data_IF_113973449006
#
_entry.id   IF_113973449006
#
_cell.length_a   1.000
_cell.length_b   1.000
_cell.length_c   1.000
_cell.angle_alpha   90.00
_cell.angle_beta   90.00
_cell.angle_gamma   90.00
#
_symmetry.space_group_name_H-M   'P 1'
#
loop_
_entity.id
_entity.type
_entity.pdbx_description
1 polymer ?
#
# COMPACT_ATOMS: atom_id res chain seq x y z
N UNK A 1 44.66 68.50 -14.10
CA UNK A 1 43.72 67.47 -13.42
C UNK A 1 45.41 66.66 -12.66
N UNK A 2 45.18 66.72 -11.56
CA UNK A 2 46.04 66.11 -10.42
C UNK A 2 45.89 64.30 -11.29
N UNK A 3 46.43 63.81 -11.71
CA UNK A 3 46.80 62.11 -12.23
C UNK A 3 46.39 61.30 -11.01
N UNK A 4 47.07 61.56 -9.72
CA UNK A 4 47.05 60.91 -8.31
C UNK A 4 45.40 61.42 -7.94
N UNK A 5 44.42 62.34 -7.66
CA UNK A 5 43.41 62.29 -7.80
C UNK A 5 42.42 61.64 -8.58
N UNK A 6 42.39 61.33 -9.51
CA UNK A 6 41.61 60.72 -10.45
C UNK A 6 41.79 59.00 -10.16
N UNK A 7 43.10 58.56 -10.29
CA UNK A 7 43.42 57.60 -9.68
C UNK A 7 42.69 57.03 -7.89
N UNK A 8 42.51 57.72 -7.10
CA UNK A 8 42.04 57.15 -6.01
C UNK A 8 40.85 57.14 -6.35
N UNK A 9 39.92 58.10 -7.02
CA UNK A 9 38.36 57.81 -7.47
C UNK A 9 38.37 56.27 -8.16
N UNK A 10 38.56 55.97 -8.74
CA UNK A 10 39.15 55.11 -9.57
C UNK A 10 39.20 53.62 -8.52
N UNK A 11 40.27 53.92 -7.81
CA UNK A 11 40.39 52.82 -6.85
C UNK A 11 38.97 52.51 -5.78
N UNK A 12 38.43 53.38 -5.55
CA UNK A 12 37.30 53.51 -5.07
C UNK A 12 35.69 53.18 -5.24
N UNK A 13 36.13 53.12 -6.80
CA UNK A 13 34.76 52.46 -7.12
C UNK A 13 34.92 50.94 -7.00
N UNK A 14 36.24 50.96 -7.53
CA UNK A 14 36.80 49.38 -7.97
C UNK A 14 36.20 48.63 -6.88
N UNK A 15 36.22 49.37 -5.52
CA UNK A 15 36.69 48.45 -4.16
C UNK A 15 34.92 48.74 -3.75
N UNK A 16 34.36 49.34 -3.77
CA UNK A 16 32.57 48.93 -3.98
C UNK A 16 32.45 48.34 -4.83
N UNK A 17 32.48 47.66 -5.86
CA UNK A 17 32.26 46.93 -6.75
C UNK A 17 32.46 45.56 -6.57
N UNK A 18 34.04 45.51 -6.11
CA UNK A 18 34.29 44.03 -5.94
C UNK A 18 33.65 43.66 -4.59
N UNK A 19 33.17 44.98 -3.22
CA UNK A 19 32.17 44.35 -1.96
C UNK A 19 31.14 44.10 -2.44
N UNK A 20 30.53 44.49 -3.26
CA UNK A 20 29.05 44.18 -3.74
C UNK A 20 29.03 42.83 -4.70
N UNK A 21 29.57 42.68 -5.56
CA UNK A 21 29.97 41.13 -6.66
C UNK A 21 30.50 40.29 -5.00
N UNK A 22 31.35 40.77 -3.93
CA UNK A 22 31.39 39.78 -2.99
C UNK A 22 30.22 39.68 -1.89
N UNK A 23 29.72 40.26 -1.94
CA UNK A 23 28.53 40.33 -1.19
C UNK A 23 27.59 39.40 -1.78
N UNK A 24 27.19 39.81 -3.07
CA UNK A 24 25.82 38.96 -3.59
C UNK A 24 26.98 37.32 -3.76
N UNK A 25 27.87 36.94 -4.14
CA UNK A 25 28.41 36.01 -4.20
C UNK A 25 28.31 34.85 -2.87
N UNK A 26 28.60 35.33 -1.70
CA UNK A 26 28.60 34.92 -0.41
C UNK A 26 27.36 34.79 -0.06
N UNK A 27 25.92 35.61 -0.38
CA UNK A 27 23.96 35.40 -0.36
C UNK A 27 24.20 34.46 -1.39
N UNK A 28 24.82 33.51 -2.65
CA UNK A 28 25.20 32.65 -2.93
C UNK A 28 25.38 31.79 -2.23
N UNK A 29 26.78 32.06 -1.74
CA UNK A 29 26.96 30.68 -0.93
C UNK A 29 26.85 29.68 0.19
N UNK A 30 25.70 30.89 0.77
CA UNK A 30 24.82 30.63 1.53
C UNK A 30 23.75 29.24 0.98
N UNK A 31 23.28 29.40 0.04
CA UNK A 31 21.89 28.93 -0.69
C UNK A 31 22.43 27.80 -1.17
N UNK A 32 24.16 27.20 -0.54
CA UNK A 32 24.31 26.03 -1.52
C UNK A 32 24.63 25.05 0.01
N UNK A 33 23.46 25.19 1.47
CA UNK A 33 23.29 24.59 2.15
C UNK A 33 22.11 23.57 1.97
N UNK A 34 22.28 21.88 2.12
CA UNK A 34 21.03 21.09 1.88
C UNK A 34 19.94 22.17 2.71
N UNK A 35 18.51 21.90 1.63
CA UNK A 35 17.85 22.77 2.91
C UNK A 35 16.60 21.59 2.24
N UNK A 36 15.63 21.51 3.30
CA UNK A 36 14.28 20.11 2.92
C UNK A 36 13.69 21.13 1.80
N UNK A 37 12.84 20.35 0.92
CA UNK A 37 12.48 20.71 0.02
C UNK A 37 10.85 21.30 0.68
N UNK A 38 10.24 20.74 1.40
CA UNK A 38 9.09 21.33 2.32
C UNK A 38 9.43 21.70 3.81
N UNK A 39 9.43 22.92 3.88
CA UNK A 39 9.28 23.39 5.21
C UNK A 39 7.36 22.88 6.24
N UNK A 40 7.65 21.59 6.51
CA UNK A 40 6.12 21.15 6.82
C UNK A 40 6.52 20.53 8.33
N UNK A 41 5.58 20.12 9.23
CA UNK A 41 5.22 19.68 10.66
C UNK A 41 4.93 18.29 10.03
N UNK A 42 6.48 17.63 9.93
CA UNK A 42 5.46 16.35 9.03
C UNK A 42 5.27 15.19 10.14
N UNK A 43 5.33 15.56 11.48
CA UNK A 43 4.07 15.02 12.47
C UNK A 43 3.04 15.30 12.87
N UNK A 44 2.65 16.31 11.68
CA UNK A 44 1.02 16.24 11.98
C UNK A 44 0.61 16.35 9.97
N UNK A 45 1.10 15.34 9.61
CA UNK A 45 0.62 14.63 8.65
C UNK A 45 -0.17 13.53 8.76
N UNK A 46 -1.24 13.24 8.09
CA UNK A 46 -2.63 12.21 7.76
C UNK A 46 -3.10 11.78 6.89
N UNK A 47 -2.79 12.99 5.78
CA UNK A 47 -3.58 12.06 4.23
C UNK A 47 -1.76 13.06 3.69
N UNK A 48 -2.30 11.84 2.36
CA UNK A 48 -1.09 12.11 1.31
C UNK A 48 -1.96 11.80 -0.10
N UNK A 49 -2.62 12.44 -1.01
CA UNK A 49 -2.84 12.36 -2.37
C UNK A 49 -2.17 12.23 -3.25
N UNK A 50 -1.83 11.15 -4.30
CA UNK A 50 -0.58 11.03 -5.06
C UNK A 50 -2.05 10.97 -6.64
N UNK A 51 -1.65 12.45 -7.06
CA UNK A 51 -2.32 12.75 -8.83
C UNK A 51 -0.95 12.04 -9.87
N UNK A 52 -1.47 11.46 -11.09
CA UNK A 52 -0.62 11.45 -12.24
C UNK A 52 -1.85 11.06 -13.35
N UNK A 53 -1.21 11.24 -14.59
CA UNK A 53 -2.12 10.71 -15.69
C UNK A 53 -3.23 9.54 -15.90
N UNK A 54 -3.04 8.30 -14.69
CA UNK A 54 -3.91 7.41 -14.69
C UNK A 54 -4.93 7.51 -13.49
N UNK A 55 -4.79 8.48 -13.25
CA UNK A 55 -6.18 8.85 -11.56
C UNK A 55 -5.65 9.53 -10.72
N UNK A 56 -6.37 9.31 -9.38
CA UNK A 56 -5.87 10.05 -7.94
C UNK A 56 -5.60 8.52 -7.07
N UNK A 57 -4.50 8.60 -6.20
CA UNK A 57 -5.23 7.65 -5.07
C UNK A 57 -4.74 8.84 -3.52
N UNK A 58 -5.55 8.27 -2.78
CA UNK A 58 -5.62 9.17 -1.60
C UNK A 58 -5.52 8.35 -0.76
N UNK A 59 -4.77 8.56 0.37
CA UNK A 59 -4.34 7.48 1.34
C UNK A 59 -4.19 8.76 2.49
N UNK A 60 -4.99 7.44 3.81
CA UNK A 60 -5.52 8.59 5.11
C UNK A 60 -4.87 7.91 6.20
N UNK A 61 -4.15 8.84 7.32
CA UNK A 61 -4.43 7.47 8.48
C UNK A 61 -5.91 7.41 9.59
N UNK A 62 -6.25 6.38 9.28
CA UNK A 62 -7.60 6.07 10.12
C UNK A 62 -8.00 6.91 11.04
N UNK A 63 -8.83 7.65 10.91
CA UNK A 63 -9.57 8.71 11.61
C UNK A 63 -10.52 7.35 12.06
N UNK A 64 -10.30 6.39 13.40
CA UNK A 64 -11.20 5.34 13.61
C UNK A 64 -13.05 5.37 13.39
N UNK A 65 -13.40 5.09 12.01
CA UNK A 65 -14.99 5.09 11.97
C UNK A 65 -15.52 4.78 13.06
N UNK A 66 -16.49 5.61 13.65
CA UNK A 66 -16.51 6.10 14.78
C UNK A 66 -17.74 4.82 15.27
N UNK A 67 -17.01 3.70 15.65
CA UNK A 67 -17.64 2.55 16.28
C UNK A 67 -16.51 2.40 16.97
N UNK A 68 -16.83 3.26 18.38
CA UNK A 68 -15.98 3.17 19.23
C UNK A 68 -15.31 2.37 19.98
N UNK A 69 -14.48 1.77 19.47
CA UNK A 69 -12.93 1.25 20.22
C UNK A 69 -11.82 2.04 19.64
N UNK A 70 -12.11 3.12 21.34
CA UNK A 70 -10.74 3.79 21.58
C UNK A 70 -9.92 3.07 22.01
N UNK A 71 -8.63 2.74 20.85
CA UNK A 71 -7.32 2.72 20.84
C UNK A 71 -6.61 4.08 20.76
N UNK A 72 -6.18 4.74 21.76
CA UNK A 72 -4.91 5.84 21.59
C UNK A 72 -3.53 5.03 21.50
N UNK A 73 -3.25 5.59 20.13
CA UNK A 73 -2.09 4.80 19.75
C UNK A 73 -0.97 5.80 18.92
N UNK A 74 0.18 5.78 19.41
CA UNK A 74 1.35 6.70 18.58
C UNK A 74 1.09 6.66 17.20
N UNK A 75 1.51 7.80 16.76
CA UNK A 75 1.31 7.91 14.89
C UNK A 75 2.16 6.83 14.36
N UNK A 76 2.88 6.17 15.19
CA UNK A 76 3.74 4.82 14.63
C UNK A 76 3.02 3.75 14.35
N UNK A 77 1.63 3.74 14.90
CA UNK A 77 1.09 2.73 14.49
C UNK A 77 -0.87 2.91 14.60
N UNK A 78 -0.74 4.00 13.68
CA UNK A 78 -1.75 3.88 12.59
C UNK A 78 -2.23 3.72 11.31
N UNK A 79 -2.99 2.54 11.38
CA UNK A 79 -2.99 2.11 9.82
C UNK A 79 -3.63 2.68 8.34
N UNK A 80 -2.57 2.92 7.72
CA UNK A 80 -3.25 4.10 6.65
C UNK A 80 -4.29 3.26 5.92
N UNK A 81 -5.26 3.88 5.31
CA UNK A 81 -6.32 3.19 4.60
C UNK A 81 -6.04 4.02 2.91
N UNK A 82 -6.78 3.43 2.02
CA UNK A 82 -7.44 4.14 0.79
C UNK A 82 -8.72 4.47 0.99
N UNK A 83 -8.62 5.96 1.09
CA UNK A 83 -9.70 7.06 1.49
C UNK A 83 -10.83 6.66 0.99
N UNK A 84 -10.33 6.38 -0.82
CA UNK A 84 -11.78 6.36 -1.66
C UNK A 84 -12.61 4.69 -1.44
N UNK A 85 -12.03 3.70 -1.03
CA UNK A 85 -12.35 2.52 -1.44
C UNK A 85 -12.66 1.81 0.43
N UNK A 86 -11.97 2.90 1.26
CA UNK A 86 -12.37 2.02 2.81
C UNK A 86 -11.54 1.13 3.16
N UNK A 87 -10.18 0.60 2.35
CA UNK A 87 -9.66 -0.49 2.73
C UNK A 87 -8.19 -0.11 3.33
N UNK A 88 -7.37 -1.01 3.72
CA UNK A 88 -6.37 -0.73 4.60
C UNK A 88 -5.13 -0.67 3.55
N UNK A 89 -4.46 -0.06 3.41
CA UNK A 89 -2.89 0.39 2.50
C UNK A 89 -1.67 -0.21 3.26
N UNK A 90 -0.92 -0.44 2.78
CA UNK A 90 0.52 -1.09 3.22
C UNK A 90 1.08 -0.01 4.40
N UNK A 91 0.86 0.50 5.36
CA UNK A 91 1.44 1.58 6.22
C UNK A 91 2.72 1.80 6.05
N UNK A 92 3.73 0.29 5.95
CA UNK A 92 5.14 0.31 5.86
C UNK A 92 5.99 1.41 4.26
N UNK A 93 4.97 0.87 3.49
CA UNK A 93 5.40 1.68 2.56
C UNK A 93 4.84 3.36 2.03
N UNK A 94 3.61 3.41 2.80
CA UNK A 94 3.09 4.94 2.91
C UNK A 94 4.44 5.92 3.72
N UNK A 95 4.80 5.05 5.16
CA UNK A 95 5.11 5.62 6.03
C UNK A 95 7.02 5.72 4.95
N UNK A 96 7.57 4.72 4.33
CA UNK A 96 8.33 5.35 3.65
C UNK A 96 8.95 6.25 2.81
N UNK A 97 7.55 5.97 2.12
CA UNK A 97 7.42 7.64 1.03
C UNK A 97 7.71 8.74 1.94
N UNK A 98 6.62 8.84 2.86
CA UNK A 98 6.87 10.46 4.03
C UNK A 98 8.46 10.34 4.44
N UNK A 99 9.11 9.05 4.97
CA UNK A 99 10.00 9.56 5.32
C UNK A 99 11.11 9.87 4.01
N UNK A 100 11.04 9.28 3.16
CA UNK A 100 11.66 9.96 2.04
C UNK A 100 11.62 10.68 1.20
N UNK A 101 10.48 11.42 1.71
CA UNK A 101 9.93 13.38 1.39
C UNK A 101 10.48 14.03 2.48
N UNK A 102 10.37 13.51 3.41
CA UNK A 102 10.72 14.26 4.86
C UNK A 102 12.30 15.07 4.87
N UNK A 103 13.30 13.44 4.50
CA UNK A 103 14.92 13.24 4.29
C UNK A 103 15.13 14.08 3.26
N UNK A 104 13.96 14.70 2.59
CA UNK A 104 14.70 14.92 0.41
C UNK A 104 15.28 16.56 0.83
N UNK A 105 16.58 16.46 0.65
CA UNK A 105 17.34 17.69 0.94
C UNK A 105 17.78 18.36 -0.47
N UNK A 106 17.41 19.32 -0.69
CA UNK A 106 17.54 19.94 -2.28
C UNK A 106 18.96 21.00 -2.40
N UNK A 107 19.69 21.30 -2.75
CA UNK A 107 20.97 22.58 -3.41
C UNK A 107 20.21 23.58 -4.18
N UNK A 108 21.15 23.48 -5.11
CA UNK A 108 21.10 24.31 -6.57
C UNK A 108 19.99 23.83 -7.00
N UNK A 109 19.22 24.59 -7.33
CA UNK A 109 18.27 24.67 -8.30
C UNK A 109 18.68 24.63 -9.99
N UNK A 110 17.94 23.28 -10.75
CA UNK A 110 18.74 23.59 -12.29
C UNK A 110 17.77 24.47 -13.26
N UNK A 111 16.65 24.89 -12.59
CA UNK A 111 16.15 26.25 -12.92
C UNK A 111 15.23 26.47 -12.40
N UNK A 112 14.94 28.31 -12.43
CA UNK A 112 14.38 29.09 -11.49
C UNK A 112 13.82 29.95 -12.20
N UNK A 113 12.77 29.91 -12.97
CA UNK A 113 11.81 30.46 -13.98
C UNK A 113 10.74 29.26 -14.08
N UNK A 114 9.46 30.06 -14.36
CA UNK A 114 8.25 29.25 -14.46
C UNK A 114 8.45 28.63 -15.92
N UNK A 115 8.65 29.85 -17.11
CA UNK A 115 9.08 28.79 -18.06
C UNK A 115 9.40 27.62 -18.31
N UNK A 116 10.26 27.62 -17.56
CA UNK A 116 11.19 25.78 -17.53
C UNK A 116 10.19 24.76 -17.10
N UNK A 117 9.22 25.15 -16.53
CA UNK A 117 8.41 23.97 -15.45
C UNK A 117 7.81 23.01 -17.07
N UNK A 118 7.51 22.90 -18.25
CA UNK A 118 6.76 22.49 -19.04
C UNK A 118 8.35 21.17 -19.73
N UNK A 119 9.29 22.13 -19.77
CA UNK A 119 10.16 21.31 -20.34
C UNK A 119 10.71 20.13 -19.53
N UNK A 120 10.70 20.16 -18.05
CA UNK A 120 10.92 20.04 -16.85
C UNK A 120 9.78 18.38 -16.51
N UNK A 121 8.56 18.69 -16.72
CA UNK A 121 7.46 18.12 -16.72
C UNK A 121 7.20 18.57 -15.22
N UNK A 122 7.37 19.32 -15.08
CA UNK A 122 6.98 20.32 -13.12
C UNK A 122 5.64 20.83 -13.49
N UNK A 123 5.08 21.37 -14.35
CA UNK A 123 3.94 22.28 -14.53
C UNK A 123 2.81 21.30 -13.79
N UNK A 124 1.47 21.78 -13.29
CA UNK A 124 0.03 21.04 -13.18
C UNK A 124 -0.48 20.25 -13.88
N UNK A 125 -0.21 20.67 -15.32
CA UNK A 125 -0.44 19.71 -16.58
C UNK A 125 0.05 18.94 -17.57
N UNK A 126 1.55 18.51 -17.16
CA UNK A 126 2.43 17.33 -17.45
C UNK A 126 2.99 17.07 -16.37
N UNK A 127 3.09 17.01 -15.13
CA UNK A 127 3.81 16.43 -14.31
C UNK A 127 3.28 14.89 -13.99
N UNK A 128 4.43 14.42 -13.82
CA UNK A 128 4.34 13.06 -14.18
C UNK A 128 3.75 12.30 -12.44
N UNK A 129 3.92 13.20 -11.68
CA UNK A 129 3.57 12.61 -10.46
C UNK A 129 3.31 14.02 -9.62
N UNK A 130 1.87 14.64 -9.59
CA UNK A 130 1.56 15.25 -7.90
C UNK A 130 1.27 14.50 -6.66
N UNK A 131 2.27 14.92 -5.55
CA UNK A 131 2.22 14.45 -4.26
C UNK A 131 1.43 15.69 -3.54
N UNK A 132 0.49 15.87 -2.90
CA UNK A 132 -0.63 16.54 -2.36
C UNK A 132 -0.36 16.19 -0.79
N UNK A 133 0.21 17.07 0.47
CA UNK A 133 0.49 16.55 1.52
C UNK A 133 -0.52 17.30 2.63
N UNK A 134 -1.45 16.56 3.54
CA UNK A 134 -2.04 17.37 4.11
C UNK A 134 -2.56 16.67 5.98
N UNK A 135 -2.68 17.78 6.88
CA UNK A 135 -3.19 17.63 8.06
C UNK A 135 -4.51 17.61 8.22
N UNK A 136 -5.57 16.43 8.12
CA UNK A 136 -6.93 16.62 7.80
C UNK A 136 -7.19 17.77 6.58
N UNK A 137 -8.19 18.51 6.55
CA UNK A 137 -8.17 19.30 5.24
C UNK A 137 -7.29 20.39 4.94
N UNK A 138 -6.10 20.49 5.10
CA UNK A 138 -5.22 21.47 5.32
C UNK A 138 -4.11 21.41 4.79
N UNK A 139 -3.74 21.84 3.22
CA UNK A 139 -2.43 21.31 2.70
C UNK A 139 -1.33 21.81 3.04
N UNK A 140 -0.52 21.19 3.79
CA UNK A 140 0.62 21.66 4.00
C UNK A 140 1.87 21.84 3.12
N UNK A 141 1.93 20.60 1.95
CA UNK A 141 3.28 21.09 1.01
C UNK A 141 2.72 20.18 -0.52
N UNK A 142 3.07 20.32 -1.34
CA UNK A 142 2.38 19.99 -3.10
C UNK A 142 3.99 19.81 -3.60
N UNK A 143 4.23 18.56 -4.05
CA UNK A 143 5.20 18.36 -4.61
C UNK A 143 4.74 17.76 -6.29
N UNK A 144 5.78 18.51 -7.36
CA UNK A 144 5.45 18.08 -8.46
C UNK A 144 6.66 17.61 -9.02
N UNK A 145 6.49 16.04 -9.58
CA UNK A 145 6.96 15.24 -9.93
C UNK A 145 7.09 15.04 -11.63
N UNK A 146 8.27 15.73 -12.14
CA UNK A 146 8.50 15.31 -13.74
C UNK A 146 9.54 14.26 -14.07
N UNK A 147 9.92 14.79 -15.26
CA UNK A 147 11.00 14.31 -15.71
C UNK A 147 12.75 13.46 -15.56
N UNK A 148 13.08 12.38 -15.53
CA UNK A 148 14.15 12.06 -15.09
C UNK A 148 15.22 11.70 -16.17
N UNK A 149 16.53 12.90 -15.35
CA UNK A 149 17.60 13.27 -16.00
C UNK A 149 18.79 11.93 -16.08
N UNK A 150 18.63 11.12 -15.17
CA UNK A 150 19.37 10.22 -15.27
C UNK A 150 18.71 8.79 -14.12
N UNK A 151 19.76 7.64 -14.05
CA UNK A 151 19.40 6.38 -13.40
C UNK A 151 18.99 7.17 -11.96
N UNK A 152 17.77 6.57 -10.94
CA UNK A 152 17.10 7.43 -9.82
C UNK A 152 17.08 8.48 -9.35
N UNK A 153 17.09 9.01 -10.78
CA UNK A 153 16.94 11.04 -10.50
C UNK A 153 15.64 11.75 -11.32
N UNK A 154 14.79 12.03 -10.19
CA UNK A 154 13.82 13.13 -11.13
C UNK A 154 14.12 14.57 -10.49
N UNK A 155 13.13 15.10 -12.08
CA UNK A 155 12.87 16.48 -11.96
C UNK A 155 11.93 16.75 -11.01
N UNK A 156 11.68 18.18 -10.15
CA UNK A 156 10.81 18.09 -8.92
C UNK A 156 10.79 19.62 -8.63
N UNK A 157 9.94 20.05 -8.26
CA UNK A 157 9.30 21.78 -8.18
C UNK A 157 8.33 21.49 -6.79
N UNK A 158 8.35 22.34 -5.64
CA UNK A 158 7.63 22.96 -4.59
C UNK A 158 6.36 23.57 -5.33
N UNK A 159 5.19 22.87 -4.75
CA UNK A 159 4.02 23.76 -5.70
C UNK A 159 4.15 25.19 -5.45
N UNK A 160 3.66 26.18 -6.38
CA UNK A 160 4.25 27.72 -5.71
C UNK A 160 5.29 28.12 -6.03
N UNK A 161 6.45 27.29 -5.96
CA UNK A 161 7.81 27.98 -6.38
C UNK A 161 8.49 27.82 -8.07
N UNK A 162 9.04 28.36 -8.26
CA UNK A 162 9.61 28.74 -9.50
C UNK A 162 10.59 27.87 -9.58
N UNK A 163 11.52 27.25 -8.17
CA UNK A 163 12.79 26.78 -8.69
C UNK A 163 12.58 24.50 -8.87
N UNK A 164 13.59 24.36 -9.89
CA UNK A 164 13.69 23.02 -10.22
C UNK A 164 14.61 22.59 -9.50
N UNK A 165 14.43 21.10 -9.00
CA UNK A 165 16.06 20.37 -8.65
C UNK A 165 15.72 19.38 -9.32
N UNK A 166 17.08 18.77 -9.69
CA UNK A 166 16.81 16.90 -9.82
C UNK A 166 17.65 16.26 -8.19
N UNK A 167 17.08 15.49 -7.66
CA UNK A 167 17.12 14.64 -6.70
C UNK A 167 16.91 13.56 -6.90
N UNK A 168 17.36 12.77 -5.61
CA UNK A 168 17.65 11.05 -5.88
C UNK A 168 15.97 10.61 -5.79
N UNK A 169 15.30 10.37 -6.30
CA UNK A 169 14.00 9.53 -5.76
C UNK A 169 13.36 8.62 -7.23
N UNK A 170 12.70 7.70 -7.02
CA UNK A 170 12.38 6.97 -8.19
C UNK A 170 11.02 7.02 -8.38
N UNK A 171 10.19 6.82 -9.66
CA UNK A 171 8.61 7.01 -9.87
C UNK A 171 7.88 5.63 -9.14
N UNK A 172 8.83 4.27 -8.87
CA UNK A 172 8.22 3.07 -8.34
C UNK A 172 8.42 2.97 -6.94
N UNK A 173 8.84 4.51 -6.24
CA UNK A 173 8.53 5.02 -5.10
C UNK A 173 7.27 5.62 -4.90
N UNK A 174 6.41 5.79 -5.80
CA UNK A 174 5.08 6.84 -5.96
C UNK A 174 4.20 5.82 -7.06
N UNK A 175 3.95 5.20 -6.59
CA UNK A 175 2.80 4.11 -7.63
C UNK A 175 1.70 4.87 -7.92
N UNK A 176 1.12 5.30 -8.76
CA UNK A 176 -0.29 5.93 -9.01
C UNK A 176 -1.11 5.16 -8.74
N UNK A 177 -1.14 3.78 -8.83
CA UNK A 177 -2.37 3.26 -8.55
C UNK A 177 -2.80 2.36 -7.48
N UNK A 178 -3.94 2.51 -7.07
CA UNK A 178 -4.84 2.28 -5.90
C UNK A 178 -4.32 0.65 -4.94
N UNK A 179 -4.14 -0.09 -6.06
CA UNK A 179 -3.86 -1.53 -5.91
C UNK A 179 -2.35 -1.56 -5.42
N UNK A 180 -1.48 -1.11 -5.97
CA UNK A 180 -0.33 -0.71 -5.52
C UNK A 180 -0.05 -0.29 -4.24
N UNK A 181 -0.88 0.74 -3.67
CA UNK A 181 -0.90 0.70 -2.05
C UNK A 181 -1.67 -0.46 -1.09
N UNK A 182 -2.67 -0.96 -1.55
CA UNK A 182 -3.43 -2.21 -1.50
C UNK A 182 -2.59 -2.55 -0.18
N UNK A 183 -2.96 -3.39 1.32
CA UNK A 183 -2.93 -4.05 2.06
C UNK A 183 -3.03 -5.46 1.89
N UNK A 184 -2.47 -5.99 0.99
CA UNK A 184 -2.43 -7.47 0.27
C UNK A 184 -2.97 -8.33 1.17
N UNK A 185 -2.82 -8.30 2.71
CA UNK A 185 -3.19 -9.66 3.94
C UNK A 185 -4.51 -8.76 4.42
N UNK A 186 -5.52 -8.31 4.11
CA UNK A 186 -6.60 -7.42 4.60
C UNK A 186 -7.31 -8.60 4.83
N UNK A 187 -7.49 -9.41 3.94
CA UNK A 187 -8.36 -10.84 4.18
C UNK A 187 -7.69 -11.81 4.89
N UNK A 188 -6.41 -11.76 5.01
CA UNK A 188 -5.44 -13.15 6.03
C UNK A 188 -6.35 -13.35 7.33
N UNK A 189 -7.17 -14.91 7.56
CA UNK A 189 -7.27 -15.28 8.90
C UNK A 189 -6.44 -15.58 9.67
N UNK A 190 -6.38 -14.47 10.75
CA UNK A 190 -5.52 -14.75 11.99
C UNK A 190 -5.75 -15.79 13.21
N UNK A 191 -5.45 -16.67 13.62
CA UNK A 191 -6.14 -16.88 15.36
C UNK A 191 -7.22 -17.84 14.72
N UNK A 192 -7.55 -18.35 13.85
CA UNK A 192 -8.58 -18.91 13.76
C UNK A 192 -8.76 -19.88 14.19
N UNK A 193 -10.14 -20.05 15.24
CA UNK A 193 -10.82 -20.67 15.76
C UNK A 193 -11.67 -22.07 15.43
N UNK A 194 -12.51 -21.60 14.38
CA UNK A 194 -13.13 -22.45 13.38
C UNK A 194 -13.55 -22.11 12.41
N UNK A 195 -12.93 -23.24 11.67
CA UNK A 195 -13.69 -23.23 10.06
C UNK A 195 -14.91 -24.34 9.57
N UNK A 196 -16.06 -23.80 9.00
CA UNK A 196 -16.72 -24.47 8.40
C UNK A 196 -17.13 -24.85 6.78
N UNK A 197 -16.49 -25.38 6.58
CA UNK A 197 -16.83 -25.65 5.22
C UNK A 197 -17.98 -26.31 4.77
N UNK A 198 -18.16 -26.89 3.13
CA UNK A 198 -19.90 -26.97 2.61
C UNK A 198 -19.50 -28.74 3.86
N UNK A 199 -19.09 -29.52 3.92
CA UNK A 199 -19.33 -30.75 4.41
C UNK A 199 -18.54 -30.94 5.52
N UNK A 200 -17.68 -29.85 6.05
CA UNK A 200 -16.78 -30.10 7.27
C UNK A 200 -17.06 -29.25 7.96
N UNK A 201 -16.09 -29.11 9.50
CA UNK A 201 -16.18 -28.31 10.78
C UNK A 201 -14.92 -28.80 11.12
N UNK A 202 -14.06 -27.87 11.27
CA UNK A 202 -12.78 -27.39 12.07
C UNK A 202 -13.04 -26.83 13.35
N UNK A 203 -12.96 -27.29 14.58
CA UNK A 203 -12.57 -26.67 15.76
C UNK A 203 -11.47 -26.54 16.82
N UNK A 204 -10.97 -25.80 16.84
CA UNK A 204 -9.65 -25.57 17.94
C UNK A 204 -9.78 -25.80 19.40
N UNK A 205 -9.44 -26.71 19.66
CA UNK A 205 -9.47 -27.35 20.93
C UNK A 205 -7.98 -27.75 21.92
N UNK A 206 -7.44 -26.45 22.46
CA UNK A 206 -6.09 -26.27 22.70
C UNK A 206 -5.24 -26.21 21.42
N UNK A 207 -3.90 -26.88 21.29
CA UNK A 207 -3.67 -26.89 20.70
C UNK A 207 -3.82 -27.53 19.20
N UNK A 208 -4.54 -28.58 18.95
CA UNK A 208 -5.14 -29.63 18.56
C UNK A 208 -6.32 -28.81 17.52
N UNK A 209 -6.79 -29.52 16.37
CA UNK A 209 -8.05 -29.10 16.01
C UNK A 209 -8.99 -30.91 15.67
N UNK A 210 -10.00 -30.68 15.81
CA UNK A 210 -10.90 -31.86 15.51
C UNK A 210 -11.89 -31.75 14.49
N UNK A 211 -12.15 -32.44 13.48
CA UNK A 211 -12.69 -32.76 12.45
C UNK A 211 -14.07 -33.33 12.79
N UNK A 212 -14.87 -32.39 12.39
CA UNK A 212 -16.51 -33.01 12.46
C UNK A 212 -17.29 -33.39 10.81
N UNK A 213 -17.66 -34.43 10.82
CA UNK A 213 -18.07 -33.92 9.15
C UNK A 213 -19.74 -34.00 9.01
N UNK A 214 -20.00 -33.27 8.26
CA UNK A 214 -21.77 -32.83 7.71
C UNK A 214 -21.89 -34.02 6.63
N UNK A 215 -22.32 -34.92 7.21
CA UNK A 215 -22.85 -35.98 6.74
C UNK A 215 -24.46 -36.04 7.18
N UNK A 216 -25.25 -36.68 6.33
CA UNK A 216 -26.85 -37.00 6.81
C UNK A 216 -27.04 -37.82 7.18
N UNK A 217 -27.05 -38.11 8.68
CA UNK A 217 -26.99 -38.89 9.63
C UNK A 217 -27.33 -40.66 9.67
N UNK A 218 -26.68 -41.19 8.50
CA UNK A 218 -26.42 -42.56 8.59
C UNK A 218 -25.50 -43.50 8.63
N UNK A 219 -24.59 -43.03 8.31
CA UNK A 219 -23.44 -43.64 8.17
C UNK A 219 -22.44 -42.61 9.56
N UNK A 220 -22.59 -42.69 10.80
CA UNK A 220 -21.43 -42.16 11.66
C UNK A 220 -20.27 -43.00 12.44
N UNK A 221 -19.75 -44.21 11.54
CA UNK A 221 -19.02 -44.59 12.11
C UNK A 221 -17.59 -43.75 12.58
N UNK A 222 -17.24 -43.65 13.64
CA UNK A 222 -16.02 -42.15 14.62
C UNK A 222 -14.90 -42.42 14.04
N UNK A 223 -14.73 -42.66 13.06
CA UNK A 223 -13.80 -42.28 12.50
C UNK A 223 -13.31 -40.36 12.39
N UNK A 224 -13.38 -40.22 13.56
CA UNK A 224 -13.27 -38.34 13.72
C UNK A 224 -11.68 -37.79 13.37
N UNK A 225 -10.99 -38.58 12.97
CA UNK A 225 -9.38 -38.51 13.21
C UNK A 225 -8.30 -37.72 12.28
N UNK A 226 -8.87 -36.42 13.00
CA UNK A 226 -7.91 -35.02 12.44
C UNK A 226 -6.90 -34.98 12.27
N UNK A 227 -5.95 -36.23 12.87
CA UNK A 227 -4.59 -36.64 12.68
C UNK A 227 -4.51 -37.39 11.31
N UNK A 228 -5.42 -38.00 10.37
CA UNK A 228 -5.11 -38.60 9.23
C UNK A 228 -5.26 -37.59 8.04
N UNK A 229 -5.86 -36.13 8.81
CA UNK A 229 -6.35 -34.99 7.54
C UNK A 229 -5.48 -34.08 8.11
N UNK A 230 -4.66 -33.86 8.60
CA UNK A 230 -3.25 -33.02 10.13
C UNK A 230 -3.02 -32.14 8.67
N UNK A 231 -2.47 -32.49 7.65
CA UNK A 231 -1.77 -32.02 6.80
C UNK A 231 -2.28 -31.19 5.96
N UNK A 232 -3.40 -31.22 5.43
CA UNK A 232 -4.35 -30.69 5.10
C UNK A 232 -5.33 -29.81 5.68
N UNK A 233 -5.70 -30.19 7.07
CA UNK A 233 -5.95 -29.02 8.16
C UNK A 233 -4.84 -27.91 8.21
N UNK A 234 -3.77 -28.04 8.17
CA UNK A 234 -2.39 -27.59 8.52
C UNK A 234 -2.30 -26.26 7.30
N UNK A 235 -2.74 -27.34 6.25
CA UNK A 235 -2.09 -26.38 4.55
C UNK A 235 -3.26 -24.97 4.34
N UNK A 236 -4.46 -25.72 4.86
CA UNK A 236 -5.63 -24.87 4.51
C UNK A 236 -5.67 -23.65 5.74
N UNK A 237 -4.99 -24.18 6.82
CA UNK A 237 -4.77 -22.87 7.84
C UNK A 237 -3.67 -22.06 7.47
N UNK A 238 -2.51 -22.91 6.78
CA UNK A 238 -1.60 -21.75 6.61
C UNK A 238 -2.13 -21.26 5.22
N UNK A 239 -2.58 -21.58 4.09
CA UNK A 239 -3.53 -20.32 3.11
C UNK A 239 -4.16 -19.44 2.99
N UNK A 240 -5.21 -19.64 4.35
CA UNK A 240 -6.09 -18.89 5.14
C UNK A 240 -4.88 -17.47 5.86
N UNK A 241 -4.40 -18.38 6.63
CA UNK A 241 -3.78 -17.18 7.39
C UNK A 241 -2.81 -16.10 6.62
N UNK A 242 -1.90 -17.29 5.50
CA UNK A 242 -1.37 -16.21 4.37
C UNK A 242 -1.69 -15.52 3.22
N UNK A 243 -3.22 -15.52 3.13
CA UNK A 243 -3.62 -14.79 1.86
C UNK A 243 -3.50 -13.59 1.65
N UNK A 244 -2.91 -13.43 0.27
CA UNK A 244 -2.62 -12.35 -0.27
C UNK A 244 -3.68 -11.51 -1.71
N UNK A 245 -4.37 -10.83 -1.54
CA UNK A 245 -4.73 -10.55 -2.44
C UNK A 245 -3.53 -9.54 -3.25
N UNK A 246 -4.12 -9.29 -4.57
CA UNK A 246 -3.32 -8.96 -6.10
C UNK A 246 -4.23 -7.61 -6.38
N UNK A 247 -4.99 -7.72 -6.34
CA UNK A 247 -5.80 -6.53 -6.86
C UNK A 247 -7.88 -6.35 -6.30
N UNK A 248 -7.89 -5.67 -6.90
CA UNK A 248 -9.70 -4.55 -6.42
C UNK A 248 -9.92 -4.48 -7.75
N UNK A 249 -11.43 -5.32 -7.82
CA UNK A 249 -12.07 -5.63 -9.00
C UNK A 249 -13.58 -4.34 -8.90
N UNK A 250 -13.22 -3.27 -9.50
CA UNK A 250 -14.39 -2.38 -9.49
C UNK A 250 -15.63 -2.62 -10.27
N UNK A 251 -15.08 -3.46 -11.20
CA UNK A 251 -16.32 -3.97 -12.38
C UNK A 251 -16.40 -5.79 -12.24
N UNK A 252 -17.24 -5.94 -11.28
CA UNK A 252 -17.82 -7.80 -11.04
C UNK A 252 -18.23 -8.27 -12.11
N UNK A 253 -17.33 -9.49 -12.41
CA UNK A 253 -17.81 -10.37 -13.23
C UNK A 253 -19.21 -10.97 -13.27
N UNK A 254 -20.09 -11.80 -13.57
CA UNK A 254 -20.51 -12.49 -13.50
C UNK A 254 -20.34 -13.73 -12.99
N UNK A 255 -20.57 -13.80 -11.86
CA UNK A 255 -19.46 -14.81 -11.48
C UNK A 255 -20.68 -16.04 -10.96
N UNK A 256 -20.74 -17.78 -12.07
CA UNK A 256 -21.71 -18.33 -11.78
C UNK A 256 -22.38 -18.95 -10.53
N UNK A 257 -23.05 -18.98 -10.39
CA UNK A 257 -23.85 -19.96 -8.67
C UNK A 257 -23.67 -21.25 -8.61
N UNK A 258 -22.72 -21.53 -7.72
CA UNK A 258 -22.38 -22.85 -7.24
C UNK A 258 -21.17 -23.93 -7.75
N UNK A 259 -20.51 -22.66 -8.26
CA UNK A 259 -18.78 -23.40 -8.32
C UNK A 259 -17.86 -22.68 -7.63
N UNK A 260 -18.32 -22.26 -6.26
CA UNK A 260 -17.65 -21.23 -5.31
C UNK A 260 -17.30 -22.64 -4.10
N UNK A 261 -16.66 -22.19 -3.27
CA UNK A 261 -15.72 -22.44 -2.02
C UNK A 261 -15.89 -21.53 -0.97
N UNK A 262 -17.08 -22.06 -0.49
CA UNK A 262 -17.50 -20.86 0.94
C UNK A 262 -16.87 -21.84 2.28
N UNK A 263 -16.44 -20.68 2.71
CA UNK A 263 -15.38 -21.08 4.05
C UNK A 263 -16.32 -20.30 5.40
N UNK A 264 -17.31 -20.40 6.18
CA UNK A 264 -17.14 -20.01 7.21
C UNK A 264 -16.15 -19.67 8.20
N UNK A 265 -15.30 -18.68 8.72
CA UNK A 265 -14.32 -18.55 9.37
C UNK A 265 -14.42 -17.76 10.76
N UNK A 266 -14.50 -18.54 11.63
CA UNK A 266 -14.78 -17.81 12.89
C UNK A 266 -13.44 -17.54 13.71
N UNK A 267 -12.92 -16.26 14.45
CA UNK A 267 -12.12 -15.86 15.12
C UNK A 267 -12.15 -14.93 16.30
N UNK A 268 -12.51 -15.43 17.43
CA UNK A 268 -12.88 -14.95 18.86
C UNK A 268 -14.57 -14.58 18.38
N UNK A 269 -14.93 -13.85 18.66
CA UNK A 269 -15.85 -12.99 18.62
C UNK A 269 -16.80 -12.72 16.53
N UNK A 270 -15.79 -12.64 16.43
CA UNK A 270 -16.17 -12.43 14.68
C UNK A 270 -16.07 -13.93 14.05
N UNK A 271 -16.91 -13.70 12.80
CA UNK A 271 -17.37 -14.71 11.86
C UNK A 271 -17.78 -14.21 10.76
N UNK A 272 -16.95 -14.50 9.44
CA UNK A 272 -16.74 -14.31 8.07
C UNK A 272 -16.87 -15.09 7.57
N UNK A 273 -17.69 -15.11 5.99
CA UNK A 273 -18.09 -16.24 5.14
C UNK A 273 -17.23 -15.40 4.15
N UNK A 274 -15.83 -16.34 3.77
CA UNK A 274 -15.18 -16.52 2.58
C UNK A 274 -15.78 -17.03 1.49
N UNK A 275 -15.63 -16.41 0.14
CA UNK A 275 -15.61 -16.87 -0.90
C UNK A 275 -14.74 -16.49 -1.92
N UNK A 276 -14.76 -18.43 -2.46
CA UNK A 276 -13.97 -18.57 -3.42
C UNK A 276 -14.01 -18.08 -5.18
N UNK A 277 -13.83 -17.66 -5.84
CA UNK A 277 -14.46 -17.95 -7.35
C UNK A 277 -13.26 -18.36 -8.40
N UNK A 278 -13.45 -19.18 -9.27
CA UNK A 278 -12.48 -19.30 -10.40
C UNK A 278 -13.70 -18.77 -11.79
N UNK A 279 -13.26 -17.63 -12.39
CA UNK A 279 -14.16 -17.46 -13.68
C UNK A 279 -12.92 -17.40 -14.56
N UNK A 280 -13.40 -17.42 -16.10
CA UNK A 280 -12.24 -17.41 -16.92
C UNK A 280 -10.97 -17.40 -17.14
N UNK A 281 -10.30 -18.90 -15.45
CA UNK A 281 -9.02 -18.21 -15.33
C UNK A 281 -8.39 -17.59 -14.68
N UNK A 282 -9.52 -16.45 -14.17
CA UNK A 282 -9.08 -15.83 -12.82
C UNK A 282 -9.76 -16.01 -11.59
N UNK A 283 -9.21 -15.46 -10.78
CA UNK A 283 -9.38 -16.11 -9.40
C UNK A 283 -10.00 -15.12 -8.56
N UNK A 284 -10.69 -14.72 -7.79
CA UNK A 284 -11.54 -13.70 -7.17
C UNK A 284 -11.54 -14.29 -5.62
N UNK A 285 -11.94 -13.66 -4.53
CA UNK A 285 -12.05 -13.61 -2.81
C UNK A 285 -12.48 -12.50 -2.71
N UNK A 286 -14.09 -13.13 -2.25
CA UNK A 286 -15.04 -11.94 -1.35
C UNK A 286 -14.97 -12.39 0.00
N UNK A 287 -14.70 -11.52 1.36
CA UNK A 287 -15.61 -11.88 2.37
C UNK A 287 -16.74 -10.91 3.40
N UNK A 288 -17.24 -11.54 3.41
CA UNK A 288 -18.94 -11.01 3.96
C UNK A 288 -18.78 -9.87 4.73
N UNK A 289 -17.95 -9.64 5.47
CA UNK A 289 -17.60 -7.98 6.17
C UNK A 289 -18.06 -7.05 5.02
N UNK A 290 -17.61 -7.11 3.59
CA UNK A 290 -17.06 -6.25 2.68
C UNK A 290 -18.02 -6.36 1.57
N UNK A 291 -18.76 -5.32 0.89
CA UNK A 291 -19.12 -5.85 -0.72
C UNK A 291 -18.32 -5.77 -1.88
N UNK A 292 -16.13 -5.51 -1.18
CA UNK A 292 -15.40 -6.00 -2.35
C UNK A 292 -15.35 -7.20 -2.90
N UNK A 293 -15.08 -7.41 -4.40
CA UNK A 293 -14.22 -8.34 -4.43
C UNK A 293 -12.73 -8.13 -4.95
N UNK A 294 -12.20 -9.23 -4.60
CA UNK A 294 -10.57 -8.84 -4.78
C UNK A 294 -9.95 -9.80 -5.90
N UNK A 295 -9.08 -10.06 -6.46
CA UNK A 295 -8.13 -10.58 -7.47
C UNK A 295 -7.26 -11.26 -6.51
N UNK A 296 -6.96 -12.19 -6.35
CA UNK A 296 -5.56 -13.44 -6.09
C UNK A 296 -5.08 -14.17 -6.62
N UNK A 297 -4.04 -15.31 -5.81
CA UNK A 297 -3.14 -16.34 -7.04
C UNK A 297 -3.79 -16.97 -7.59
N UNK A 298 -3.81 -17.50 -8.91
CA UNK A 298 -4.25 -19.71 -8.72
C UNK A 298 -3.72 -20.24 -8.14
N UNK A 299 -2.80 -20.05 -7.29
CA UNK A 299 -1.66 -20.84 -6.84
C UNK A 299 -2.58 -21.03 -5.26
N UNK A 300 -2.56 -19.56 -4.44
CA UNK A 300 -3.63 -19.75 -3.21
C UNK A 300 -4.93 -20.01 -3.33
N UNK A 301 -5.44 -19.83 -4.77
CA UNK A 301 -7.20 -20.89 -5.11
C UNK A 301 -6.81 -22.23 -5.13
N UNK A 302 -5.77 -22.88 -5.78
CA UNK A 302 -5.87 -24.21 -6.07
C UNK A 302 -5.05 -25.52 -4.74
N UNK A 303 -4.80 -24.40 -3.65
CA UNK A 303 -4.04 -24.60 -1.84
C UNK A 303 -5.39 -24.59 -1.54
N UNK A 304 -6.42 -24.16 -1.41
CA UNK A 304 -7.33 -23.52 -0.74
C UNK A 304 -8.42 -24.66 -1.39
N UNK A 305 -8.54 -24.70 -2.11
CA UNK A 305 -9.40 -25.93 -3.14
C UNK A 305 -9.12 -27.23 -2.76
N UNK A 306 -7.93 -27.63 -2.49
CA UNK A 306 -7.22 -28.68 -2.99
C UNK A 306 -7.33 -29.52 -1.27
N UNK A 307 -6.92 -28.57 -0.42
CA UNK A 307 -7.01 -28.98 0.85
C UNK A 307 -8.54 -28.82 1.61
N UNK A 308 -9.19 -27.73 1.10
CA UNK A 308 -10.68 -28.55 1.51
C UNK A 308 -11.47 -29.57 0.96
N UNK A 309 -11.18 -30.20 -0.50
CA UNK A 309 -11.55 -31.23 -0.98
C UNK A 309 -11.25 -32.26 0.00
N UNK A 310 -9.66 -32.16 -0.14
CA UNK A 310 -9.03 -33.76 0.89
C UNK A 310 -9.51 -33.72 2.30
N UNK A 311 -9.65 -32.97 2.71
CA UNK A 311 -10.51 -33.01 4.06
C UNK A 311 -11.49 -33.95 3.59
N UNK A 312 -12.28 -34.00 3.00
CA UNK A 312 -14.00 -34.62 2.33
C UNK A 312 -13.43 -35.65 1.87
N UNK A 313 -12.45 -36.17 0.93
CA UNK A 313 -12.45 -37.33 0.28
C UNK A 313 -11.71 -38.56 0.90
N UNK A 314 -11.05 -37.95 1.79
CA UNK A 314 -10.59 -39.54 3.38
C UNK A 314 -10.96 -40.29 3.50
N UNK A 315 -12.31 -41.01 2.68
CA UNK A 315 -13.59 -41.97 3.14
C UNK A 315 -13.04 -42.92 1.55
N UNK A 316 -12.92 -42.50 0.36
CA UNK A 316 -13.06 -43.60 -0.79
C UNK A 316 -11.66 -44.51 -0.74
N UNK A 317 -10.56 -44.22 -0.52
CA UNK A 317 -9.76 -45.39 -0.48
C UNK A 317 -10.10 -46.65 0.16
N UNK A 318 -11.05 -46.66 1.20
CA UNK A 318 -11.31 -47.92 2.09
C UNK A 318 -12.43 -48.46 1.61
N UNK A 319 -13.52 -47.94 0.82
CA UNK A 319 -14.30 -49.21 -0.31
C UNK A 319 -13.94 -49.78 -0.91
N UNK A 320 -12.49 -49.58 -1.74
CA UNK A 320 -11.61 -50.30 -2.30
C UNK A 320 -11.13 -51.64 -1.87
N UNK A 321 -10.42 -51.09 -1.06
CA UNK A 321 -9.59 -52.61 0.13
C UNK A 321 -11.09 -53.41 0.58
N UNK A 322 -11.45 -53.39 0.90
CA UNK A 322 -12.64 -53.94 1.73
C UNK A 322 -13.76 -54.52 1.26
N UNK A 323 -13.78 -54.52 -0.19
CA UNK A 323 -13.95 -54.62 -1.61
C UNK A 323 -13.64 -56.21 -1.83
N UNK A 324 -12.18 -56.13 -1.63
CA UNK A 324 -11.42 -57.12 -2.50
C UNK A 324 -10.72 -58.36 -1.14
N UNK A 325 -11.64 -58.57 -0.06
CA UNK A 325 -11.21 -59.23 0.98
C UNK A 325 -12.47 -59.80 1.30
#
# INVERSE_FOLDING_TARGET
>A
MNTKTTLSGLLAIQLIIIAGLWWHAQNQSNNNLPQPLLDIRWENVDKVTITSKTGTVSLGLGLGLGLGLGLGQSKDSGEWQLLEDGLLAQSDKVNALLEKLEQLQVKWPVATNQTSHSRFEVDKKNAQRRIAIYSGENLLGEILIGSSPGLKQLHIRKGGSDQVYAVELELADIPPKTTDWLDRSLLAAKNVDRIEGANFVLVKTGDNWQLSRKSPSILINQDNSAAKNQQEIENLLSSLNKLRVTGLVKDKPHLAEGHDIKLDVTFGDNNWRYTFHEHNGQYFVQRSDRDTLFTFSKSDYEEIAQSSQLIVDSQEEQKAEDKER
#
